data_IF_426045741698
#
_entry.id   IF_426045741698
#
_cell.length_a   1.000
_cell.length_b   1.000
_cell.length_c   1.000
_cell.angle_alpha   90.00
_cell.angle_beta   90.00
_cell.angle_gamma   90.00
#
_symmetry.space_group_name_H-M   'P 1'
#
loop_
_entity.id
_entity.type
_entity.pdbx_description
1 polymer ?
#
# COMPACT_ATOMS: atom_id res chain seq x y z
N UNK A 1 -20.13 24.65 25.65
CA UNK A 1 -20.74 23.46 25.27
C UNK A 1 -20.93 23.21 23.78
N UNK A 2 -21.78 24.46 23.43
CA UNK A 2 -22.18 24.20 21.54
C UNK A 2 -20.53 24.34 20.98
N UNK A 3 -19.51 24.87 21.21
CA UNK A 3 -18.24 25.07 20.61
C UNK A 3 -17.23 23.55 20.55
N UNK A 4 -17.56 22.89 21.89
CA UNK A 4 -16.63 21.65 22.30
C UNK A 4 -17.84 20.58 21.41
N UNK A 5 -18.65 20.50 21.09
CA UNK A 5 -19.59 19.92 20.31
C UNK A 5 -19.36 20.16 19.06
N UNK A 6 -19.28 21.11 18.28
CA UNK A 6 -18.71 21.74 16.77
C UNK A 6 -17.24 21.14 16.89
N UNK A 7 -16.66 21.54 18.01
CA UNK A 7 -15.07 20.65 17.57
C UNK A 7 -15.32 19.16 17.39
N UNK A 8 -15.55 18.69 18.12
CA UNK A 8 -15.85 16.81 18.37
C UNK A 8 -16.50 16.73 16.89
N UNK A 9 -17.46 17.01 16.40
CA UNK A 9 -18.52 16.82 14.75
C UNK A 9 -17.12 16.77 13.95
N UNK A 10 -16.23 17.96 13.78
CA UNK A 10 -15.02 18.23 12.49
C UNK A 10 -14.45 17.41 12.79
N UNK A 11 -14.04 16.57 14.31
CA UNK A 11 -13.04 16.03 14.61
C UNK A 11 -13.63 14.52 13.68
N UNK A 12 -14.36 14.19 14.20
CA UNK A 12 -15.10 12.47 13.59
C UNK A 12 -15.39 12.81 12.48
N UNK A 13 -16.25 13.60 11.76
CA UNK A 13 -16.29 13.93 10.20
C UNK A 13 -14.99 14.10 9.79
N UNK A 14 -14.17 14.23 9.54
CA UNK A 14 -13.03 14.25 8.90
C UNK A 14 -12.08 13.20 9.23
N UNK A 15 -12.22 12.72 10.49
CA UNK A 15 -11.30 11.60 10.89
C UNK A 15 -12.19 9.80 10.33
N UNK A 16 -13.24 10.38 10.64
CA UNK A 16 -14.16 8.79 9.69
C UNK A 16 -14.11 8.83 8.35
N UNK A 17 -13.65 9.83 8.03
CA UNK A 17 -13.30 9.92 6.04
C UNK A 17 -12.03 9.86 5.56
N UNK A 18 -11.22 10.42 6.94
CA UNK A 18 -9.75 10.30 6.26
C UNK A 18 -9.08 8.79 6.39
N UNK A 19 -10.00 8.13 7.68
CA UNK A 19 -9.78 6.43 7.32
C UNK A 19 -9.85 5.40 6.10
N UNK A 20 -11.39 5.95 5.77
CA UNK A 20 -11.46 5.07 4.32
C UNK A 20 -10.73 5.70 3.51
N UNK A 21 -10.24 6.57 3.19
CA UNK A 21 -9.57 7.34 1.97
C UNK A 21 -8.49 6.97 2.04
N UNK A 22 -7.29 6.89 3.20
CA UNK A 22 -5.99 6.63 3.43
C UNK A 22 -5.80 5.39 2.68
N UNK A 23 -6.87 4.54 3.77
CA UNK A 23 -6.86 3.13 3.57
C UNK A 23 -7.11 2.66 2.33
N UNK A 24 -8.42 2.94 1.47
CA UNK A 24 -8.22 2.31 0.37
C UNK A 24 -6.69 3.26 -0.55
N UNK A 25 -6.56 4.02 -0.70
CA UNK A 25 -5.72 4.67 -1.49
C UNK A 25 -4.71 3.47 -0.73
N UNK A 26 -3.75 3.65 0.01
CA UNK A 26 -2.75 3.05 0.41
C UNK A 26 -2.76 1.40 -0.25
N UNK A 27 -3.76 0.97 0.59
CA UNK A 27 -4.09 -0.48 -0.14
C UNK A 27 -3.65 -0.62 -1.59
N UNK A 28 -4.29 0.17 -1.99
CA UNK A 28 -4.01 0.11 -3.77
C UNK A 28 -2.59 0.53 -4.02
N UNK A 29 -1.61 1.72 -3.50
CA UNK A 29 -0.40 1.48 -3.57
C UNK A 29 0.22 0.05 -3.48
N UNK A 30 0.12 -0.34 -2.59
CA UNK A 30 0.79 -0.74 -1.61
C UNK A 30 0.76 -2.59 -2.23
N UNK A 31 -0.54 -2.90 -2.99
CA UNK A 31 -0.77 -4.01 -3.96
C UNK A 31 -0.08 -3.67 -5.20
N UNK A 32 -0.30 -2.60 -5.79
CA UNK A 32 0.51 -2.44 -6.83
C UNK A 32 2.32 -2.63 -6.51
N UNK A 33 2.76 -1.97 -5.70
CA UNK A 33 3.92 -2.31 -5.39
C UNK A 33 4.44 -3.61 -5.17
N UNK A 34 3.73 -4.16 -4.31
CA UNK A 34 3.67 -6.00 -3.99
C UNK A 34 4.25 -6.93 -5.60
N UNK A 35 3.23 -6.12 -6.48
CA UNK A 35 3.04 -7.55 -7.67
C UNK A 35 4.20 -6.81 -8.34
N UNK A 36 4.42 -5.50 -8.24
CA UNK A 36 6.21 -4.68 -8.72
C UNK A 36 7.51 -5.56 -8.27
N UNK A 37 7.24 -6.02 -6.70
CA UNK A 37 8.57 -6.33 -6.37
C UNK A 37 8.22 -8.07 -6.71
N UNK A 38 7.08 -8.70 -6.74
CA UNK A 38 6.99 -9.66 -7.20
C UNK A 38 7.35 -10.01 -8.71
N UNK A 39 7.08 -9.05 -9.68
CA UNK A 39 7.28 -9.06 -11.20
C UNK A 39 9.39 -9.18 -11.10
N UNK A 40 9.91 -8.60 -10.37
CA UNK A 40 11.04 -8.18 -10.69
C UNK A 40 12.34 -9.68 -9.47
N UNK A 41 11.27 -10.53 -8.60
CA UNK A 41 11.81 -11.81 -8.20
C UNK A 41 11.27 -13.00 -9.22
N UNK A 42 10.55 -12.51 -10.22
CA UNK A 42 10.79 -13.43 -11.21
C UNK A 42 10.99 -13.39 -12.29
N UNK A 43 11.38 -11.90 -12.65
CA UNK A 43 12.29 -11.71 -13.44
C UNK A 43 13.86 -12.06 -13.32
N UNK A 44 14.41 -12.02 -11.96
CA UNK A 44 15.65 -12.05 -11.95
C UNK A 44 15.73 -13.91 -11.36
N UNK A 45 14.44 -14.66 -11.55
CA UNK A 45 14.57 -16.15 -11.25
C UNK A 45 14.74 -16.69 -12.49
N UNK A 46 13.68 -16.33 -13.96
CA UNK A 46 14.19 -16.22 -15.28
C UNK A 46 15.07 -16.61 -16.02
N UNK A 47 15.77 -15.42 -15.20
CA UNK A 47 17.27 -14.67 -16.11
C UNK A 47 18.36 -16.04 -15.23
N UNK A 48 17.94 -16.13 -14.29
CA UNK A 48 18.89 -17.17 -13.35
C UNK A 48 18.99 -18.74 -14.42
N UNK A 49 17.75 -18.85 -14.72
CA UNK A 49 17.47 -20.24 -15.19
C UNK A 49 17.68 -19.68 -16.91
N UNK A 50 18.14 -19.04 -17.29
CA UNK A 50 18.35 -18.89 -18.79
C UNK A 50 19.70 -18.62 -18.64
N UNK A 51 21.07 -18.48 -17.69
CA UNK A 51 21.77 -18.08 -17.77
C UNK A 51 22.54 -18.87 -17.07
N UNK A 52 21.83 -19.83 -16.59
CA UNK A 52 22.15 -21.13 -15.87
C UNK A 52 22.78 -20.84 -14.36
N UNK A 53 22.97 -21.71 -14.02
CA UNK A 53 23.51 -21.59 -12.30
C UNK A 53 24.89 -21.97 -12.26
N UNK A 54 26.04 -21.02 -12.09
CA UNK A 54 27.56 -21.42 -11.72
C UNK A 54 27.21 -22.30 -10.31
N UNK A 55 27.18 -23.61 -10.86
CA UNK A 55 26.96 -24.85 -9.95
C UNK A 55 28.29 -25.41 -10.06
N UNK A 56 29.15 -24.53 -9.79
CA UNK A 56 31.31 -25.06 -9.61
C UNK A 56 31.62 -24.88 -7.92
#
# INVERSE_FOLDING_TARGET
MKAILLLKNIYEEAFRNLGNFLVKNFFKAFAWFSFGMFAVVVYAFVFRLITGFPFD
#
